data_IF_272861065932
#
_entry.id   IF_272861065932
#
_cell.length_a   1.000
_cell.length_b   1.000
_cell.length_c   1.000
_cell.angle_alpha   90.00
_cell.angle_beta   90.00
_cell.angle_gamma   90.00
#
_symmetry.space_group_name_H-M   'P 1'
#
loop_
_entity.id
_entity.type
_entity.pdbx_description
1 polymer ?
#
# COMPACT_ATOMS: atom_id res chain seq x y z
N UNK A 1 15.51 -1.14 24.60
CA UNK A 1 14.67 -0.59 23.73
C UNK A 1 13.23 -1.31 23.43
N UNK A 2 12.35 0.22 24.37
CA UNK A 2 10.91 -0.07 24.01
C UNK A 2 10.36 -0.01 22.39
N UNK A 3 10.69 -1.28 21.97
CA UNK A 3 9.57 -1.62 21.03
C UNK A 3 8.98 -0.41 20.01
N UNK A 4 8.50 0.29 18.52
CA UNK A 4 8.30 1.09 17.93
C UNK A 4 6.89 0.80 18.58
N UNK A 5 6.37 1.87 19.13
CA UNK A 5 4.61 1.88 19.11
C UNK A 5 3.75 2.58 18.43
N UNK A 6 3.61 2.11 17.60
CA UNK A 6 2.22 2.76 16.67
C UNK A 6 2.65 2.93 15.21
N UNK A 7 2.40 2.19 14.14
CA UNK A 7 2.11 2.55 12.82
C UNK A 7 0.34 3.02 13.09
N UNK A 8 0.42 4.30 12.07
CA UNK A 8 -0.83 5.22 12.23
C UNK A 8 -0.59 6.04 10.64
N UNK A 9 -2.10 6.16 10.39
CA UNK A 9 -2.33 6.72 9.08
C UNK A 9 -3.32 7.29 9.34
N UNK A 10 -3.36 8.58 9.11
CA UNK A 10 -4.84 9.82 9.12
C UNK A 10 -5.27 10.11 7.56
N UNK A 11 -6.74 11.01 7.24
CA UNK A 11 -6.79 12.14 6.03
C UNK A 11 -7.56 12.71 6.85
N UNK A 12 -7.48 13.88 6.47
CA UNK A 12 -7.79 15.10 6.61
C UNK A 12 -8.64 15.45 5.45
N UNK A 13 -9.90 15.42 5.48
CA UNK A 13 -10.41 15.90 4.17
C UNK A 13 -11.24 17.17 4.41
N UNK A 14 -11.74 18.10 3.10
CA UNK A 14 -12.38 18.73 3.29
C UNK A 14 -13.85 18.90 3.72
N UNK A 15 -14.17 19.67 4.49
CA UNK A 15 -13.53 20.68 4.69
C UNK A 15 -12.64 21.38 6.57
N UNK A 16 -12.44 20.07 6.39
CA UNK A 16 -11.57 19.46 8.10
C UNK A 16 -9.98 20.67 7.95
N UNK A 17 -9.41 21.05 6.61
CA UNK A 17 -8.19 21.38 6.51
C UNK A 17 -8.42 22.94 5.90
N UNK A 18 -7.69 23.94 6.43
CA UNK A 18 -7.40 25.25 6.07
C UNK A 18 -8.08 25.89 5.19
N UNK A 19 -7.22 24.99 3.95
CA UNK A 19 -7.17 25.59 2.69
C UNK A 19 -8.21 24.53 1.54
N UNK A 20 -8.69 23.69 2.67
CA UNK A 20 -9.75 22.82 2.25
C UNK A 20 -9.10 21.60 0.20
N UNK A 21 -7.90 21.04 0.81
CA UNK A 21 -6.97 20.63 1.07
C UNK A 21 -7.15 19.07 1.27
N UNK A 22 -6.71 18.20 0.46
CA UNK A 22 -6.55 16.48 1.13
C UNK A 22 -5.07 16.78 2.02
N UNK A 23 -5.51 16.13 3.26
CA UNK A 23 -4.01 16.14 4.30
C UNK A 23 -3.83 14.13 3.96
N UNK A 24 -2.90 13.74 4.11
CA UNK A 24 -2.39 12.37 4.06
C UNK A 24 -1.55 12.18 4.54
N UNK A 25 -1.01 11.32 5.92
CA UNK A 25 0.34 11.26 6.99
C UNK A 25 0.28 9.93 7.28
N UNK A 26 1.43 9.20 7.62
CA UNK A 26 1.68 7.90 7.84
C UNK A 26 2.62 7.85 8.50
N UNK A 27 2.88 7.24 9.85
CA UNK A 27 4.21 6.93 10.34
C UNK A 27 4.18 5.42 10.12
N UNK A 28 5.35 5.06 9.71
CA UNK A 28 6.25 3.61 9.32
C UNK A 28 6.83 3.27 11.16
N UNK A 29 6.42 2.46 11.74
CA UNK A 29 6.78 1.63 12.68
C UNK A 29 7.87 0.17 12.60
N UNK A 30 8.76 1.03 11.94
CA UNK A 30 9.63 -0.35 11.00
C UNK A 30 10.94 -0.38 12.32
N UNK A 31 11.70 -1.55 12.32
CA UNK A 31 12.99 -1.61 12.62
C UNK A 31 14.13 -0.44 12.62
N UNK A 32 15.05 0.07 13.78
CA UNK A 32 15.43 1.46 13.97
C UNK A 32 16.63 1.23 13.00
N UNK A 33 17.21 0.08 12.37
CA UNK A 33 18.06 -0.27 11.52
C UNK A 33 17.73 -0.06 10.26
N UNK A 34 16.45 -0.45 9.77
CA UNK A 34 15.97 -0.61 9.13
C UNK A 34 15.94 0.80 7.70
N UNK A 35 16.67 0.65 6.70
CA UNK A 35 16.78 1.94 5.82
C UNK A 35 15.57 2.28 5.42
N UNK A 36 14.70 3.56 5.15
CA UNK A 36 13.77 4.29 4.62
C UNK A 36 14.02 4.81 3.41
N UNK A 37 14.00 4.80 2.62
CA UNK A 37 14.12 5.27 1.17
C UNK A 37 13.15 6.06 0.17
N UNK A 38 13.57 7.56 -0.21
CA UNK A 38 11.86 7.82 -0.74
C UNK A 38 12.94 7.99 -1.98
N UNK A 39 11.68 7.33 -2.85
CA UNK A 39 12.47 7.00 -4.49
C UNK A 39 11.32 7.61 -5.48
N UNK A 40 11.48 7.62 -6.57
CA UNK A 40 10.63 8.44 -7.79
C UNK A 40 10.86 7.04 -8.78
N UNK A 41 10.10 6.68 -9.81
CA UNK A 41 9.47 6.14 -10.23
C UNK A 41 8.60 6.80 -11.51
N UNK A 42 9.32 6.91 -13.07
CA UNK A 42 8.31 7.36 -14.00
C UNK A 42 7.54 6.62 -14.09
N UNK A 43 6.70 7.45 -15.29
CA UNK A 43 5.44 6.72 -15.77
C UNK A 43 6.48 5.81 -16.49
N UNK A 44 5.51 4.55 -17.05
CA UNK A 44 6.26 3.58 -17.91
C UNK A 44 4.95 2.95 -18.71
N UNK A 45 5.15 2.34 -20.49
CA UNK A 45 4.71 1.66 -21.20
C UNK A 45 5.08 -0.13 -21.07
N UNK A 46 4.28 -0.58 -20.77
CA UNK A 46 5.06 -2.22 -20.93
C UNK A 46 4.34 -3.04 -21.80
N UNK A 47 5.13 -4.33 -22.44
CA UNK A 47 5.29 -5.03 -23.42
C UNK A 47 3.63 -5.84 -23.03
N UNK A 48 2.74 -6.22 -24.35
CA UNK A 48 2.29 -7.62 -24.21
C UNK A 48 2.57 -8.39 -23.37
N UNK A 49 2.14 -9.12 -22.23
CA UNK A 49 2.38 -10.62 -22.02
C UNK A 49 3.80 -10.58 -20.65
N UNK A 50 4.51 -8.90 -20.88
CA UNK A 50 5.66 -8.93 -20.06
C UNK A 50 5.07 -8.38 -18.17
N UNK A 51 6.26 -9.26 -17.62
CA UNK A 51 5.91 -9.49 -15.94
C UNK A 51 6.55 -8.32 -15.41
N UNK A 52 6.20 -8.67 -14.20
CA UNK A 52 7.15 -7.76 -12.57
C UNK A 52 7.01 -8.66 -11.73
N UNK A 53 8.14 -8.29 -11.49
CA UNK A 53 9.03 -9.10 -9.93
C UNK A 53 9.24 -8.09 -9.21
N UNK A 54 7.88 -8.49 -7.97
CA UNK A 54 7.50 -7.79 -7.08
C UNK A 54 8.44 -8.44 -5.75
N UNK A 55 8.74 -7.89 -4.59
CA UNK A 55 9.42 -8.40 -3.27
C UNK A 55 9.31 -9.83 -3.25
N UNK A 56 8.42 -10.80 -3.42
CA UNK A 56 8.91 -12.08 -3.45
C UNK A 56 8.17 -13.32 -4.80
N UNK A 57 7.45 -12.44 -5.28
CA UNK A 57 6.76 -12.92 -6.31
C UNK A 57 6.69 -12.66 -7.93
N UNK A 58 6.51 -12.81 -8.95
CA UNK A 58 6.55 -12.49 -9.96
C UNK A 58 5.15 -12.37 -10.72
N UNK A 59 4.08 -11.39 -11.10
CA UNK A 59 2.91 -11.25 -11.92
C UNK A 59 3.00 -10.59 -12.98
N UNK A 60 1.30 -10.97 -13.50
CA UNK A 60 1.89 -10.21 -15.15
C UNK A 60 1.67 -8.76 -14.80
N UNK A 61 2.13 -8.20 -15.83
CA UNK A 61 2.41 -6.21 -15.64
C UNK A 61 1.49 -5.78 -16.63
N UNK A 62 0.79 -4.81 -16.29
CA UNK A 62 0.05 -4.02 -16.66
C UNK A 62 0.73 -3.37 -18.13
N UNK A 63 -0.12 -3.07 -18.87
CA UNK A 63 0.24 -2.08 -20.22
C UNK A 63 0.73 -0.83 -19.98
N UNK A 64 0.40 -0.03 -18.75
CA UNK A 64 1.03 1.48 -19.13
C UNK A 64 0.58 1.37 -16.82
N UNK A 65 1.78 1.87 -16.78
CA UNK A 65 1.79 2.22 -14.68
C UNK A 65 2.55 3.74 -15.17
N UNK A 66 1.28 4.39 -13.92
CA UNK A 66 1.48 5.98 -13.62
C UNK A 66 3.11 6.27 -12.80
N UNK A 67 3.68 7.44 -12.87
CA UNK A 67 4.62 8.15 -12.08
C UNK A 67 4.33 7.99 -10.57
N UNK A 68 5.35 7.79 -9.51
CA UNK A 68 5.30 7.25 -8.28
C UNK A 68 6.17 7.51 -7.85
N UNK A 69 5.79 8.58 -6.16
CA UNK A 69 7.11 8.82 -5.26
C UNK A 69 6.63 7.94 -4.32
N UNK A 70 7.46 7.03 -3.67
CA UNK A 70 7.21 6.31 -2.64
C UNK A 70 8.55 6.34 -1.49
N UNK A 71 8.07 5.78 -0.19
CA UNK A 71 8.90 5.71 1.01
C UNK A 71 8.84 4.45 1.34
N UNK A 72 9.79 3.81 1.48
CA UNK A 72 9.90 2.38 1.24
C UNK A 72 11.58 1.80 1.93
N UNK A 73 10.97 0.55 2.66
CA UNK A 73 12.39 -0.28 2.82
C UNK A 73 13.54 -0.66 1.79
N UNK A 74 14.78 -0.32 2.01
CA UNK A 74 15.20 -0.33 1.24
C UNK A 74 15.81 -1.99 0.44
N UNK A 75 15.05 -3.10 1.43
CA UNK A 75 15.33 -4.54 1.01
C UNK A 75 13.93 -5.15 -0.22
N UNK A 76 12.71 -4.37 0.21
CA UNK A 76 11.60 -4.56 -0.68
C UNK A 76 11.11 -4.23 -1.74
N UNK A 77 10.70 -4.64 -2.44
CA UNK A 77 10.53 -4.02 -3.97
C UNK A 77 9.26 -3.09 -3.68
N UNK A 78 7.98 -2.85 -3.00
CA UNK A 78 6.89 -2.27 -2.56
C UNK A 78 6.98 -0.90 -2.01
N UNK A 79 6.29 -0.40 -1.17
CA UNK A 79 6.39 0.80 -0.45
C UNK A 79 5.53 0.45 0.93
N UNK A 80 5.86 1.07 1.63
CA UNK A 80 5.14 1.25 2.92
C UNK A 80 3.94 2.88 2.72
N UNK A 81 4.34 3.54 2.09
CA UNK A 81 3.25 4.60 1.33
C UNK A 81 3.57 5.34 0.11
N UNK A 82 3.27 6.21 -0.48
CA UNK A 82 3.48 6.43 -1.67
C UNK A 82 2.07 8.02 -2.04
N UNK A 83 2.50 8.68 -3.36
CA UNK A 83 1.87 9.24 -3.99
C UNK A 83 1.99 8.88 -5.68
N UNK A 84 1.25 9.16 -6.34
CA UNK A 84 0.94 8.76 -8.09
C UNK A 84 0.76 10.38 -8.55
N UNK A 85 1.18 10.51 -9.58
CA UNK A 85 0.95 11.87 -10.92
C UNK A 85 -0.56 12.06 -11.09
N UNK A 86 -1.21 11.16 -10.47
CA UNK A 86 -2.96 11.80 -10.40
C UNK A 86 -3.66 12.17 -8.66
N UNK A 87 -2.28 12.63 -8.08
CA UNK A 87 -2.66 12.70 -6.64
C UNK A 87 -3.63 12.00 -5.44
N UNK A 88 -3.28 10.43 -6.11
CA UNK A 88 -3.64 9.28 -5.13
C UNK A 88 -2.66 9.16 -4.24
N UNK A 89 -2.99 9.05 -3.01
CA UNK A 89 -2.25 8.64 -1.80
C UNK A 89 -2.66 7.01 -1.15
N UNK A 90 -1.57 6.55 -0.92
CA UNK A 90 -1.82 5.14 -0.04
C UNK A 90 -1.05 4.41 0.74
N UNK A 91 -1.02 4.63 1.69
CA UNK A 91 -0.42 3.28 3.06
C UNK A 91 -0.95 2.66 3.90
N UNK A 92 0.08 1.57 4.47
CA UNK A 92 -0.34 0.31 4.65
C UNK A 92 -0.33 0.11 6.26
N UNK A 93 -0.57 -0.56 6.80
CA UNK A 93 -0.37 -0.37 8.45
C UNK A 93 -0.62 -2.43 8.62
N UNK A 94 0.02 -2.66 9.74
CA UNK A 94 0.10 -4.01 10.31
C UNK A 94 -1.28 -4.48 10.68
N UNK A 95 -2.48 -4.94 10.84
CA UNK A 95 -3.21 -5.59 11.28
C UNK A 95 -3.25 -7.27 11.97
N UNK A 96 -3.37 -7.57 13.00
CA UNK A 96 -3.38 -8.86 13.57
C UNK A 96 -4.78 -9.50 13.81
N UNK A 97 -5.37 -10.27 12.52
CA UNK A 97 -6.74 -10.51 12.43
C UNK A 97 -6.52 -12.16 13.23
N UNK A 98 -7.77 -12.45 13.52
CA UNK A 98 -7.96 -14.37 13.91
C UNK A 98 -7.93 -15.32 13.16
N UNK A 99 -7.65 -15.34 11.27
CA UNK A 99 -7.08 -15.48 10.45
C UNK A 99 -5.58 -15.38 10.59
N UNK A 100 -4.89 -16.62 10.64
CA UNK A 100 -3.50 -16.88 10.62
C UNK A 100 -2.70 -16.32 9.45
N UNK A 101 -2.50 -15.38 9.45
CA UNK A 101 -1.25 -14.54 8.17
C UNK A 101 0.14 -15.82 7.73
N UNK A 102 -0.55 -16.20 6.15
CA UNK A 102 0.41 -17.05 5.37
C UNK A 102 2.18 -16.61 5.33
N UNK A 103 2.14 -17.93 5.98
CA UNK A 103 4.23 -17.95 6.03
C UNK A 103 4.46 -17.95 4.39
N UNK A 104 3.28 -18.07 3.36
CA UNK A 104 3.57 -18.56 1.86
C UNK A 104 4.22 -17.32 1.53
N UNK A 105 5.06 -17.28 0.56
CA UNK A 105 5.69 -15.94 0.04
C UNK A 105 4.24 -15.92 -1.33
N UNK A 106 4.00 -14.57 -1.08
CA UNK A 106 2.99 -13.95 -1.96
C UNK A 106 3.21 -12.56 -2.10
N UNK A 107 2.17 -11.50 -2.78
CA UNK A 107 2.12 -10.23 -2.42
C UNK A 107 2.36 -9.90 -0.88
N UNK A 108 3.51 -8.84 -0.70
CA UNK A 108 3.32 -8.07 0.64
C UNK A 108 2.12 -7.24 0.52
N UNK A 109 1.64 -6.95 1.51
CA UNK A 109 0.52 -5.66 1.67
C UNK A 109 1.40 -4.15 0.79
N UNK A 110 2.92 -4.22 0.96
CA UNK A 110 4.01 -3.16 0.64
C UNK A 110 3.98 -3.23 -0.82
N UNK A 111 3.55 -4.61 -1.35
CA UNK A 111 3.69 -4.68 -2.92
C UNK A 111 2.31 -4.08 -3.55
N UNK A 112 1.17 -4.74 -2.56
CA UNK A 112 -0.01 -4.15 -2.93
C UNK A 112 -0.37 -2.41 -2.97
N UNK A 113 0.40 -1.68 -2.54
CA UNK A 113 0.51 -0.13 -1.71
C UNK A 113 1.07 0.33 -3.18
N UNK A 114 2.23 0.06 -4.01
CA UNK A 114 2.79 0.15 -5.31
C UNK A 114 2.10 -0.03 -6.10
N UNK A 115 1.80 -1.34 -6.21
CA UNK A 115 0.51 -1.91 -7.23
C UNK A 115 -0.39 -1.41 -7.71
N UNK A 116 -0.99 -0.78 -6.46
CA UNK A 116 -2.11 0.27 -5.89
C UNK A 116 -2.08 1.81 -7.13
N UNK A 117 -1.00 2.08 -6.30
CA UNK A 117 -0.20 3.41 -7.16
C UNK A 117 0.18 3.62 -8.29
N UNK A 118 0.56 2.39 -8.82
CA UNK A 118 1.31 2.59 -10.54
C UNK A 118 0.11 2.11 -11.36
N UNK A 119 -1.18 1.46 -10.49
CA UNK A 119 -2.73 1.30 -11.56
C UNK A 119 -3.63 1.67 -11.47
N UNK A 120 -3.55 2.87 -10.74
CA UNK A 120 -5.35 3.60 -9.92
C UNK A 120 -4.69 5.50 -10.59
N UNK A 121 -5.95 5.63 -11.10
CA UNK A 121 -6.04 7.39 -11.15
C UNK A 121 -7.05 7.83 -10.22
N UNK A 122 -7.39 7.10 -9.39
CA UNK A 122 -8.25 7.44 -8.35
C UNK A 122 -8.01 6.59 -7.85
N UNK A 123 -8.92 7.18 -5.58
CA UNK A 123 -8.81 6.32 -5.03
C UNK A 123 -9.35 4.97 -4.87
N UNK A 124 -11.08 5.29 -5.62
CA UNK A 124 -11.39 4.01 -6.00
C UNK A 124 -10.84 3.08 -7.18
N UNK A 125 -10.14 3.04 -8.16
CA UNK A 125 -9.34 2.43 -8.99
C UNK A 125 -8.24 1.94 -8.33
N UNK A 126 -7.53 2.59 -7.58
CA UNK A 126 -6.25 2.36 -6.60
C UNK A 126 -6.88 1.07 -5.87
N UNK A 127 -8.04 1.03 -5.46
CA UNK A 127 -8.62 0.09 -4.18
C UNK A 127 -9.04 -1.00 -5.07
N UNK A 128 -9.63 -0.75 -6.17
CA UNK A 128 -10.00 -1.97 -6.75
C UNK A 128 -8.68 -2.57 -7.53
N UNK A 129 -7.48 -1.94 -8.02
CA UNK A 129 -6.83 -2.46 -8.54
C UNK A 129 -5.76 -3.59 -6.84
N UNK A 130 -6.16 -2.99 -6.05
CA UNK A 130 -5.40 -3.47 -4.63
C UNK A 130 -6.15 -4.64 -4.16
N UNK A 131 -7.47 -4.91 -4.32
CA UNK A 131 -8.42 -5.59 -4.10
C UNK A 131 -8.41 -6.72 -5.40
N UNK A 132 -8.37 -6.46 -6.39
CA UNK A 132 -8.10 -7.54 -7.84
C UNK A 132 -6.82 -8.41 -7.82
N UNK A 133 -5.93 -7.78 -7.42
CA UNK A 133 -4.95 -8.32 -7.11
C UNK A 133 -4.56 -8.96 -5.44
N UNK A 134 -5.48 -8.52 -4.70
CA UNK A 134 -5.46 -9.64 -3.43
C UNK A 134 -6.13 -10.80 -3.68
N UNK A 135 -7.23 -10.56 -4.67
CA UNK A 135 -7.81 -11.73 -4.98
C UNK A 135 -7.30 -12.97 -6.23
N UNK A 136 -6.30 -12.46 -7.20
CA UNK A 136 -5.27 -13.26 -7.80
C UNK A 136 -4.04 -13.62 -7.10
N UNK A 137 -3.28 -12.93 -6.33
CA UNK A 137 -2.16 -13.68 -6.11
C UNK A 137 -2.07 -13.84 -4.48
N UNK A 138 -2.84 -13.44 -3.57
CA UNK A 138 -3.22 -13.50 -2.02
C UNK A 138 -2.35 -12.33 -1.74
N UNK A 139 -2.12 -12.45 -0.06
CA UNK A 139 -1.38 -12.04 0.45
C UNK A 139 -0.32 -12.56 1.45
N UNK A 140 0.98 -12.72 1.57
CA UNK A 140 1.94 -13.65 2.58
C UNK A 140 3.25 -13.48 2.38
N UNK A 141 3.92 -13.72 3.37
CA UNK A 141 5.45 -13.74 3.18
C UNK A 141 5.69 -13.14 4.30
N UNK A 142 7.46 -12.93 4.89
CA UNK A 142 8.02 -11.92 5.40
C UNK A 142 7.74 -10.90 5.41
N UNK A 143 7.44 -10.03 5.98
CA UNK A 143 6.77 -8.66 6.14
C UNK A 143 7.99 -7.49 6.78
N UNK A 144 9.22 -8.16 7.33
CA UNK A 144 10.44 -7.87 7.81
C UNK A 144 11.98 -8.45 7.29
N UNK A 145 12.78 -7.94 7.18
CA UNK A 145 13.88 -8.32 6.94
C UNK A 145 14.69 -9.57 7.44
N UNK A 146 14.40 -9.89 8.57
CA UNK A 146 14.90 -10.83 9.28
C UNK A 146 14.31 -11.64 9.21
N UNK A 147 12.84 -11.88 8.83
CA UNK A 147 12.03 -13.06 8.24
C UNK A 147 10.79 -13.84 9.67
N UNK A 148 10.82 -12.55 10.52
CA UNK A 148 10.22 -13.23 11.81
C UNK A 148 8.26 -12.81 11.56
N UNK A 149 8.24 -11.62 11.06
CA UNK A 149 7.10 -10.80 11.31
C UNK A 149 6.47 -11.39 9.88
N UNK A 150 4.95 -12.01 10.00
CA UNK A 150 4.17 -11.69 9.05
C UNK A 150 2.32 -11.13 9.85
N UNK A 151 1.80 -10.90 9.05
CA UNK A 151 0.58 -9.88 9.17
C UNK A 151 -0.61 -9.32 8.04
N UNK A 152 -1.55 -8.84 8.57
CA UNK A 152 -2.58 -8.75 7.33
C UNK A 152 -2.42 -7.18 7.08
N UNK A 153 -3.22 -6.62 6.21
CA UNK A 153 -2.95 -5.28 5.72
C UNK A 153 -4.09 -4.35 6.18
N UNK A 154 -3.99 -3.14 6.59
CA UNK A 154 -5.39 -2.28 6.75
C UNK A 154 -4.32 -1.40 5.52
N UNK A 155 -5.54 -0.81 4.83
CA UNK A 155 -4.79 0.61 3.98
C UNK A 155 -5.63 1.24 3.59
N UNK A 156 -5.23 2.56 3.87
CA UNK A 156 -5.49 4.45 3.76
C UNK A 156 -4.93 4.98 2.54
N UNK A 157 -5.73 4.75 1.51
CA UNK A 157 -6.19 4.95 0.04
C UNK A 157 -7.37 7.04 -0.15
N UNK A 158 -6.56 7.54 -0.48
CA UNK A 158 -7.30 8.61 -0.76
C UNK A 158 -6.77 9.43 -2.27
N UNK A 159 -7.44 10.45 -2.75
CA UNK A 159 -7.13 11.08 -3.57
C UNK A 159 -8.04 12.69 -3.11
N UNK A 160 -7.56 13.71 -4.35
CA UNK A 160 -8.12 14.77 -3.74
C UNK A 160 -9.79 15.11 -3.80
N UNK A 161 -10.49 13.78 -3.87
CA UNK A 161 -12.66 14.11 -3.70
C UNK A 161 -12.43 13.25 -2.44
N UNK A 162 -11.63 11.78 -2.53
CA UNK A 162 -12.47 10.84 -1.81
C UNK A 162 -11.42 10.11 -1.30
N UNK A 163 -11.87 9.21 0.01
CA UNK A 163 -11.07 8.29 0.95
C UNK A 163 -11.62 7.07 1.14
N UNK A 164 -11.23 6.10 1.43
CA UNK A 164 -11.24 4.39 1.51
C UNK A 164 -10.54 3.93 2.83
N UNK A 165 -11.12 3.06 3.75
CA UNK A 165 -10.13 2.06 4.45
C UNK A 165 -10.61 0.71 4.09
N UNK A 166 -9.73 0.26 3.62
CA UNK A 166 -9.57 -1.10 3.01
C UNK A 166 -8.97 -2.25 4.04
N UNK A 167 -9.64 -2.65 4.82
CA UNK A 167 -8.84 -4.17 5.81
C UNK A 167 -9.07 -5.48 5.24
N UNK A 168 -7.88 -6.22 5.41
CA UNK A 168 -7.70 -7.48 4.88
C UNK A 168 -7.56 -8.45 5.79
N UNK A 169 -7.89 -9.87 5.57
CA UNK A 169 -7.53 -11.16 6.26
C UNK A 169 -7.90 -11.94 5.31
N UNK A 170 -6.24 -12.40 4.68
CA UNK A 170 -5.86 -13.86 4.14
C UNK A 170 -6.91 -13.04 2.64
N UNK A 171 -7.51 -13.45 2.28
CA UNK A 171 -8.40 -13.34 0.62
C UNK A 171 -9.68 -12.66 0.53
N UNK A 172 -9.98 -12.54 2.17
CA UNK A 172 -11.02 -11.62 2.62
C UNK A 172 -10.92 -10.53 2.54
N UNK A 173 -11.40 -9.25 2.21
CA UNK A 173 -11.52 -8.12 2.50
C UNK A 173 -12.57 -7.24 2.53
N UNK A 174 -13.37 -6.15 3.10
CA UNK A 174 -13.82 -5.28 3.48
C UNK A 174 -13.42 -3.86 3.21
N UNK A 175 -14.10 -2.99 2.57
CA UNK A 175 -13.72 -1.44 2.14
C UNK A 175 -14.78 -0.58 2.69
N UNK A 176 -14.55 0.42 3.43
CA UNK A 176 -15.48 1.76 3.84
C UNK A 176 -14.63 3.31 2.90
N UNK A 177 -16.02 3.73 2.46
CA UNK A 177 -15.55 5.20 2.51
C UNK A 177 -15.59 6.15 3.02
N UNK A 178 -14.37 6.75 3.86
CA UNK A 178 -14.65 7.74 4.69
C UNK A 178 -15.77 9.21 4.59
N UNK A 179 -16.78 8.83 4.95
CA UNK A 179 -17.70 10.14 5.16
C UNK A 179 -17.75 11.30 6.11
N UNK A 180 -16.79 10.82 6.80
CA UNK A 180 -16.11 12.10 7.59
C UNK A 180 -14.46 12.22 7.78
N UNK A 181 -13.67 12.77 8.27
CA UNK A 181 -12.25 12.47 8.81
C UNK A 181 -12.06 11.26 9.00
N UNK A 182 -11.44 10.63 9.15
CA UNK A 182 -10.50 9.06 9.56
C UNK A 182 -9.25 9.02 9.97
#
# INVERSE_FOLDING_TARGET
>A
MTSPVSCDTFVALPPATADGCVVFGKNSDRPDDEVQEVVYFPAADHDAGSKVQCTYIEIEQVGHTHAVMLSRPSWLWGAEMGSNEHGVCIGNEAVWTKVTSPREEKLLGMDLVRLGLERGSTAKQALDAVTELLRLHGQGGACAEDGFMTYHNSFLICDGREAWVLETSSEFWAAEKCTSNA
#
